data_IF_330073537259
#
_entry.id   IF_330073537259
#
_cell.length_a   1.000
_cell.length_b   1.000
_cell.length_c   1.000
_cell.angle_alpha   90.00
_cell.angle_beta   90.00
_cell.angle_gamma   90.00
#
_symmetry.space_group_name_H-M   'P 1'
#
loop_
_entity.id
_entity.type
_entity.pdbx_description
1 polymer ?
#
# COMPACT_ATOMS: atom_id res chain seq x y z
N UNK A 1 5.07 -14.33 -15.70
CA UNK A 1 4.66 -13.39 -14.47
C UNK A 1 4.72 -12.76 -14.75
N UNK A 2 3.67 -11.77 -13.87
CA UNK A 2 3.54 -10.17 -13.84
C UNK A 2 4.56 -9.81 -13.00
N UNK A 3 5.44 -8.44 -12.93
CA UNK A 3 6.13 -8.03 -12.68
C UNK A 3 6.02 -7.02 -11.14
N UNK A 4 4.71 -7.47 -10.48
CA UNK A 4 4.38 -7.35 -9.60
C UNK A 4 3.36 -8.26 -9.32
N UNK A 5 3.44 -7.85 -7.37
CA UNK A 5 2.37 -8.76 -6.19
C UNK A 5 1.88 -8.21 -5.16
N UNK A 6 0.81 -8.28 -4.67
CA UNK A 6 0.15 -7.75 -3.87
C UNK A 6 0.76 -8.66 -2.47
N UNK A 7 1.24 -7.46 -1.68
CA UNK A 7 1.78 -8.44 -0.22
C UNK A 7 0.82 -7.77 0.68
N UNK A 8 0.72 -8.93 1.78
CA UNK A 8 0.03 -8.31 3.14
C UNK A 8 0.79 -7.79 4.02
N UNK A 9 0.52 -6.80 4.38
CA UNK A 9 0.94 -5.92 5.43
C UNK A 9 1.51 -6.41 6.72
N UNK A 10 2.32 -6.50 7.10
CA UNK A 10 3.00 -7.24 8.56
C UNK A 10 3.59 -6.88 9.75
N UNK A 11 3.28 -5.28 9.50
CA UNK A 11 3.91 -4.25 9.77
C UNK A 11 5.07 -3.29 10.20
N UNK A 12 5.54 -3.53 9.15
CA UNK A 12 6.67 -2.58 8.56
C UNK A 12 6.40 -1.26 8.83
N UNK A 13 6.56 -0.33 9.38
CA UNK A 13 6.27 1.19 9.88
C UNK A 13 7.21 1.94 9.13
N UNK A 14 7.65 1.61 8.03
CA UNK A 14 8.30 2.83 6.86
C UNK A 14 8.22 2.11 5.28
N UNK A 15 8.35 2.79 4.56
CA UNK A 15 8.43 2.74 3.05
C UNK A 15 9.48 1.28 2.91
N UNK A 16 9.36 0.25 1.85
CA UNK A 16 9.98 -0.53 2.02
C UNK A 16 10.36 -0.73 0.44
N UNK A 17 11.83 -1.15 0.60
CA UNK A 17 12.06 -1.52 -1.52
C UNK A 17 10.71 -2.68 -2.52
N UNK A 18 10.09 -2.05 -3.10
CA UNK A 18 9.57 -2.72 -4.32
C UNK A 18 8.33 -1.95 -4.07
N UNK A 19 7.87 -1.06 -3.08
CA UNK A 19 6.59 -0.44 -2.81
C UNK A 19 6.65 0.74 -4.01
N UNK A 20 5.49 0.72 -4.55
CA UNK A 20 5.25 1.44 -5.54
C UNK A 20 4.80 2.78 -4.90
N UNK A 21 5.76 4.00 -4.96
CA UNK A 21 4.91 5.35 -4.40
C UNK A 21 4.16 5.68 -5.44
N UNK A 22 3.10 7.01 -4.39
CA UNK A 22 2.07 7.43 -5.54
C UNK A 22 1.82 9.18 -4.87
N UNK A 23 3.01 9.46 -4.37
CA UNK A 23 3.28 10.37 -4.01
C UNK A 23 2.97 10.96 -2.32
N UNK A 24 2.88 12.14 -1.55
CA UNK A 24 3.28 12.16 -0.85
C UNK A 24 2.67 12.96 0.16
N UNK A 25 1.84 12.60 1.24
CA UNK A 25 0.40 13.55 2.52
C UNK A 25 1.20 14.98 2.71
N UNK A 26 0.25 15.62 2.86
CA UNK A 26 0.87 16.90 3.82
C UNK A 26 1.87 16.91 4.83
N UNK A 27 2.11 15.61 5.59
CA UNK A 27 3.05 15.54 6.41
C UNK A 27 4.26 15.11 5.74
N UNK A 28 4.29 15.40 4.25
CA UNK A 28 5.69 14.40 3.73
C UNK A 28 5.93 13.04 3.46
N UNK A 29 5.40 12.45 3.93
CA UNK A 29 5.69 10.95 4.51
C UNK A 29 5.05 10.51 2.85
N UNK A 30 5.67 9.13 2.59
CA UNK A 30 5.42 8.45 1.80
C UNK A 30 3.86 8.00 1.67
N UNK A 31 3.55 8.03 0.34
CA UNK A 31 1.95 7.32 -0.17
C UNK A 31 2.93 6.02 -1.31
N UNK A 32 1.80 5.14 -0.87
CA UNK A 32 1.76 3.93 -1.60
C UNK A 32 0.73 3.22 -1.83
N UNK A 33 0.89 2.56 -3.08
CA UNK A 33 -0.63 1.92 -3.85
C UNK A 33 -0.75 0.38 -2.66
N UNK A 34 -2.22 0.42 -2.34
CA UNK A 34 -2.64 -0.63 -1.67
C UNK A 34 -3.81 -0.90 -1.81
N UNK A 35 -4.64 -1.57 -1.26
CA UNK A 35 -5.98 -2.18 -1.37
C UNK A 35 -6.24 -2.85 0.22
N UNK A 36 -7.84 -2.93 0.75
CA UNK A 36 -7.79 -3.41 2.02
C UNK A 36 -9.59 -3.57 1.28
N UNK A 37 -10.09 -4.77 2.48
CA UNK A 37 -11.64 -5.09 2.52
C UNK A 37 -12.15 -4.24 3.14
N UNK A 38 -13.75 -4.07 2.65
CA UNK A 38 -14.43 -2.67 3.44
C UNK A 38 -15.83 -3.72 2.59
N UNK A 39 -16.69 -3.54 3.58
CA UNK A 39 -18.14 -3.97 3.19
C UNK A 39 -18.18 -4.82 2.19
N UNK A 40 -17.93 -5.75 2.01
CA UNK A 40 -17.71 -6.91 0.89
C UNK A 40 -17.26 -7.39 -0.45
N UNK A 41 -16.32 -6.36 -0.07
CA UNK A 41 -15.47 -5.86 -1.19
C UNK A 41 -13.95 -5.51 -0.87
N UNK A 42 -12.92 -5.87 -2.07
CA UNK A 42 -11.60 -5.27 -1.94
C UNK A 42 -11.34 -3.97 -2.42
N UNK A 43 -11.21 -2.88 -2.29
CA UNK A 43 -11.04 -1.37 -2.16
C UNK A 43 -9.84 -1.10 -2.61
N UNK A 44 -9.24 -0.25 -3.92
CA UNK A 44 -8.26 0.35 -3.63
C UNK A 44 -7.86 1.47 -2.52
N UNK A 45 -7.05 1.51 -2.26
CA UNK A 45 -6.63 2.07 -0.64
C UNK A 45 -5.07 3.33 -0.93
N UNK A 46 -4.74 4.27 -0.85
CA UNK A 46 -3.77 5.09 -0.18
C UNK A 46 -2.81 4.43 0.70
N UNK A 47 -2.07 3.89 1.02
CA UNK A 47 -1.05 3.42 2.15
C UNK A 47 0.01 4.65 2.82
N UNK A 48 -0.10 4.55 3.66
CA UNK A 48 0.80 5.36 4.85
C UNK A 48 1.67 4.23 5.49
N UNK A 49 3.04 3.65 4.77
CA UNK A 49 3.63 2.56 5.45
C UNK A 49 4.44 2.83 6.61
N UNK A 50 4.88 4.41 6.93
CA UNK A 50 4.76 4.66 8.16
C UNK A 50 4.11 4.81 9.64
N UNK A 51 3.09 5.08 8.81
CA UNK A 51 1.71 4.93 10.09
C UNK A 51 1.57 3.65 10.15
N UNK A 52 1.47 2.79 9.19
CA UNK A 52 0.81 1.17 9.24
C UNK A 52 -0.43 1.22 8.92
N UNK A 53 -1.10 2.34 8.34
CA UNK A 53 -2.32 2.18 7.74
C UNK A 53 -2.99 2.34 6.38
N UNK A 54 -4.07 2.01 6.37
CA UNK A 54 -4.41 2.61 4.62
C UNK A 54 -5.65 2.76 5.19
N UNK A 55 -5.70 3.75 3.93
CA UNK A 55 -7.77 4.43 3.49
C UNK A 55 -8.14 4.58 2.42
N UNK A 56 -9.37 3.73 2.45
CA UNK A 56 -10.13 3.45 1.89
C UNK A 56 -11.27 4.22 1.70
N UNK A 57 -11.63 4.79 0.27
CA UNK A 57 -12.71 5.75 0.00
C UNK A 57 -14.13 4.83 -0.14
N UNK A 58 -14.85 5.25 0.54
CA UNK A 58 -16.29 4.39 0.17
C UNK A 58 -17.27 5.37 0.60
N UNK A 59 -18.31 5.51 0.81
CA UNK A 59 -19.83 6.13 0.15
C UNK A 59 -19.29 7.68 1.18
N UNK A 60 -18.39 8.40 -0.09
CA UNK A 60 -17.93 9.92 0.42
C UNK A 60 -17.11 9.90 1.85
N UNK A 61 -16.47 9.07 1.99
CA UNK A 61 -15.59 9.52 3.56
C UNK A 61 -14.20 8.22 3.05
N UNK A 62 -13.29 8.32 3.82
CA UNK A 62 -11.79 7.51 4.14
C UNK A 62 -12.14 6.52 5.76
N UNK A 63 -12.03 5.81 5.13
CA UNK A 63 -12.22 4.44 6.16
C UNK A 63 -10.67 3.99 6.25
N UNK A 64 -10.02 4.44 7.59
CA UNK A 64 -8.93 3.32 8.15
C UNK A 64 -8.91 2.07 8.15
N UNK A 65 -7.63 2.04 7.84
CA UNK A 65 -7.65 0.31 7.75
C UNK A 65 -6.12 -0.50 8.03
N UNK A 66 -6.30 -1.15 9.39
CA UNK A 66 -4.76 -1.77 9.78
C UNK A 66 -4.78 -3.07 8.85
N UNK A 67 -5.64 -3.69 8.57
CA UNK A 67 -5.36 -4.69 7.28
C UNK A 67 -5.44 -4.38 5.99
N UNK A 68 -4.52 -4.87 4.95
CA UNK A 68 -4.41 -4.13 3.92
C UNK A 68 -2.96 -5.15 2.89
N UNK A 69 -3.31 -5.17 1.93
CA UNK A 69 -1.79 -5.43 1.27
C UNK A 69 -1.59 -4.10 0.24
N UNK A 70 -0.47 -4.29 0.19
CA UNK A 70 0.30 -3.03 -0.78
C UNK A 70 0.81 -3.70 -1.91
N UNK A 71 1.27 -3.04 -3.15
CA UNK A 71 2.01 -3.98 -4.59
C UNK A 71 3.29 -3.63 -4.13
N UNK A 72 4.11 -4.78 -4.32
CA UNK A 72 5.26 -4.50 -4.63
C UNK A 72 5.71 -5.52 -5.56
N UNK A 73 6.66 -4.58 -6.47
CA UNK A 73 7.51 -4.71 -7.87
C UNK A 73 8.90 -5.74 -7.36
N UNK A 74 8.29 -7.24 -7.63
CA UNK A 74 9.38 -8.13 -8.18
C UNK A 74 10.59 -7.90 -8.93
N UNK A 75 10.30 -6.87 -10.33
CA UNK A 75 11.41 -7.02 -10.76
C UNK A 75 12.84 -6.23 -10.41
N UNK A 76 12.60 -5.35 -9.43
CA UNK A 76 13.52 -4.87 -8.58
C UNK A 76 14.79 -5.44 -8.39
N UNK A 77 14.37 -6.62 -7.95
CA UNK A 77 15.32 -8.02 -7.31
C UNK A 77 16.06 -8.99 -8.61
N UNK A 78 15.76 -8.73 -9.80
CA UNK A 78 16.20 -9.07 -11.41
C UNK A 78 17.54 -8.69 -11.78
N UNK A 79 17.94 -7.57 -11.02
CA UNK A 79 19.19 -7.28 -11.85
C UNK A 79 20.40 -6.80 -10.53
N UNK A 80 20.32 -7.32 -9.55
CA UNK A 80 21.20 -7.74 -8.72
C UNK A 80 22.04 -8.85 -8.99
N UNK A 81 22.72 -9.18 -10.11
CA UNK A 81 23.87 -9.77 -10.68
C UNK A 81 24.19 -10.13 -11.25
#
# INVERSE_FOLDING_TARGET
MPGYKWVRYTGARYFVPGMISVGKDLDGMILVVGRAYHNGDILPAKVKPEHGVAYVAHGGKEHMKHEFEYVNNIRQYRHAV
#
